data_IF_306825136444
#
_entry.id   IF_306825136444
#
_cell.length_a   1.000
_cell.length_b   1.000
_cell.length_c   1.000
_cell.angle_alpha   90.00
_cell.angle_beta   90.00
_cell.angle_gamma   90.00
#
_symmetry.space_group_name_H-M   'P 1'
#
loop_
_entity.id
_entity.type
_entity.pdbx_description
1 polymer ?
#
# COMPACT_ATOMS: atom_id res chain seq x y z
N UNK A 1 12.00 13.51 -1.57
CA UNK A 1 11.20 13.31 -1.27
C UNK A 1 11.17 11.56 -1.56
N UNK A 2 10.86 10.78 -0.06
CA UNK A 2 11.24 9.18 0.06
C UNK A 2 9.78 8.36 -0.41
N UNK A 3 9.81 7.76 -1.14
CA UNK A 3 8.37 6.49 -1.64
C UNK A 3 8.46 5.26 -0.92
N UNK A 4 7.69 4.95 -0.41
CA UNK A 4 7.67 3.37 0.29
C UNK A 4 6.33 3.09 -0.54
N UNK A 5 6.91 1.61 -1.80
CA UNK A 5 5.91 1.11 -1.98
C UNK A 5 5.65 -0.55 -1.28
N UNK A 6 4.38 -0.32 -0.74
CA UNK A 6 3.63 -1.27 -0.50
C UNK A 6 3.98 -2.37 -1.29
N UNK A 7 3.97 -3.31 -1.03
CA UNK A 7 3.59 -4.73 -2.29
C UNK A 7 3.43 -6.20 -1.59
N UNK A 8 2.74 -6.69 -2.00
CA UNK A 8 2.48 -8.59 -2.13
C UNK A 8 3.81 -9.02 -2.74
N UNK A 9 4.05 -8.88 -3.61
CA UNK A 9 5.33 -9.74 -4.63
C UNK A 9 6.26 -8.27 -4.51
N UNK A 10 7.15 -8.73 -3.68
CA UNK A 10 8.39 -7.56 -3.20
C UNK A 10 9.52 -7.82 -4.71
N UNK A 11 9.42 -8.94 -5.43
CA UNK A 11 10.34 -8.87 -6.58
C UNK A 11 9.86 -8.07 -7.48
N UNK A 12 8.43 -7.79 -7.51
CA UNK A 12 7.72 -6.81 -8.37
C UNK A 12 8.03 -5.73 -8.45
N UNK A 13 8.10 -5.48 -7.25
CA UNK A 13 7.92 -4.47 -6.09
C UNK A 13 9.21 -3.73 -6.28
N UNK A 14 10.34 -4.39 -6.59
CA UNK A 14 11.74 -4.25 -6.93
C UNK A 14 12.25 -3.55 -8.27
N UNK A 15 11.81 -4.74 -9.34
CA UNK A 15 11.70 -4.49 -10.27
C UNK A 15 10.85 -2.88 -10.78
N UNK A 16 10.08 -1.93 -10.48
CA UNK A 16 9.11 -1.42 -10.64
C UNK A 16 10.12 -0.21 -9.70
N UNK A 17 10.86 -0.27 -8.63
CA UNK A 17 11.69 0.67 -8.52
C UNK A 17 12.86 0.38 -9.21
N UNK A 18 13.61 -0.23 -9.68
CA UNK A 18 14.65 0.07 -10.34
C UNK A 18 14.58 0.77 -12.03
N UNK A 19 12.83 -0.06 -12.09
CA UNK A 19 12.37 1.29 -13.32
C UNK A 19 11.57 2.57 -13.10
N UNK A 20 11.78 2.85 -12.23
CA UNK A 20 11.74 4.26 -11.56
C UNK A 20 13.11 5.00 -11.46
N UNK A 21 14.20 3.96 -10.99
CA UNK A 21 15.08 4.95 -10.58
C UNK A 21 16.54 5.10 -12.10
N UNK A 22 16.14 4.16 -13.41
CA UNK A 22 16.41 3.99 -14.58
C UNK A 22 15.98 5.46 -15.05
N UNK A 23 14.81 5.94 -14.20
CA UNK A 23 14.31 7.15 -15.26
C UNK A 23 14.92 8.49 -14.84
N UNK A 24 14.57 8.05 -12.88
CA UNK A 24 15.12 9.60 -12.08
C UNK A 24 16.25 9.01 -11.17
N UNK A 25 17.54 8.98 -11.83
CA UNK A 25 18.25 8.56 -10.45
C UNK A 25 18.50 8.94 -9.35
N UNK A 26 17.94 9.70 -8.61
CA UNK A 26 18.10 10.45 -7.73
C UNK A 26 16.95 10.19 -6.83
N UNK A 27 15.97 8.98 -7.42
CA UNK A 27 14.75 8.74 -6.65
C UNK A 27 14.86 7.56 -5.78
N UNK A 28 14.64 8.10 -4.09
CA UNK A 28 14.68 7.69 -3.21
C UNK A 28 13.26 6.91 -2.99
N UNK A 29 13.36 5.38 -3.42
CA UNK A 29 12.01 4.78 -3.61
C UNK A 29 12.75 3.30 -2.68
N UNK A 30 12.05 2.73 -1.55
CA UNK A 30 12.50 1.80 -1.17
C UNK A 30 10.74 0.97 -0.90
N UNK A 31 10.53 -0.87 -1.36
CA UNK A 31 9.87 -1.59 -1.45
C UNK A 31 9.77 -2.55 0.23
N UNK A 32 9.03 -2.32 0.61
CA UNK A 32 8.10 -3.09 1.60
C UNK A 32 6.88 -4.06 1.63
N UNK A 33 7.41 -5.09 2.15
CA UNK A 33 6.28 -6.53 1.89
C UNK A 33 5.16 -5.81 2.65
N UNK A 34 3.88 -5.45 2.00
CA UNK A 34 2.35 -5.36 2.53
C UNK A 34 1.28 -6.12 1.62
N UNK A 35 0.49 -7.30 2.63
CA UNK A 35 -0.39 -7.76 1.81
C UNK A 35 -1.79 -7.28 2.33
N UNK A 36 -2.42 -6.64 1.70
CA UNK A 36 -3.91 -5.54 2.41
C UNK A 36 -5.11 -6.69 2.65
N UNK A 37 -4.87 -8.13 2.22
CA UNK A 37 -6.02 -8.85 2.05
C UNK A 37 -5.80 -9.65 3.73
N UNK A 38 -4.41 -9.31 4.75
CA UNK A 38 -4.00 -9.58 5.70
C UNK A 38 -3.74 -8.32 6.89
N UNK A 39 -4.57 -8.66 7.95
CA UNK A 39 -4.47 -7.77 9.18
C UNK A 39 -3.03 -7.75 9.24
N UNK A 40 -2.52 -8.88 9.74
CA UNK A 40 -1.35 -9.06 10.30
C UNK A 40 -0.68 -8.02 9.65
N UNK A 41 -0.19 -8.46 8.18
CA UNK A 41 0.48 -7.88 7.49
C UNK A 41 0.62 -6.37 7.44
N UNK A 42 -1.28 -5.60 7.59
CA UNK A 42 -0.87 -4.14 7.54
C UNK A 42 -0.17 -3.84 8.88
N UNK A 43 -0.82 -4.77 9.99
CA UNK A 43 -0.61 -3.97 11.21
C UNK A 43 1.13 -3.87 11.22
N UNK A 44 1.81 -5.02 10.74
CA UNK A 44 3.39 -5.19 10.87
C UNK A 44 3.71 -4.24 9.94
N UNK A 45 3.60 -3.91 8.91
CA UNK A 45 3.89 -2.90 7.71
C UNK A 45 3.59 -1.27 8.42
N UNK A 46 2.59 -1.19 9.25
CA UNK A 46 2.60 0.01 10.05
C UNK A 46 3.00 0.47 11.23
N UNK A 47 3.24 -0.79 12.04
CA UNK A 47 4.08 -0.67 13.53
C UNK A 47 5.11 -0.62 12.37
N UNK A 48 6.27 -1.17 11.28
CA UNK A 48 7.76 -0.82 10.80
C UNK A 48 7.56 0.37 10.05
N UNK A 49 7.16 0.95 9.56
CA UNK A 49 6.67 2.71 9.24
C UNK A 49 7.34 3.58 10.19
N UNK A 50 5.79 2.93 11.10
CA UNK A 50 6.09 4.26 12.76
C UNK A 50 6.69 4.26 13.36
N UNK A 51 7.98 3.11 13.17
CA UNK A 51 9.30 3.10 13.77
C UNK A 51 10.80 3.42 12.75
N UNK A 52 10.35 3.42 11.87
CA UNK A 52 11.04 3.87 11.00
C UNK A 52 11.54 5.66 10.23
N UNK A 53 9.96 5.91 10.02
CA UNK A 53 9.44 7.14 9.18
C UNK A 53 9.09 8.36 10.08
N UNK A 54 9.60 9.54 10.26
CA UNK A 54 9.00 9.95 11.59
C UNK A 54 7.74 10.81 11.43
N UNK A 55 7.47 10.87 9.84
CA UNK A 55 6.09 11.34 9.00
C UNK A 55 6.08 10.87 8.15
N UNK A 56 4.76 10.69 7.66
CA UNK A 56 4.14 10.78 6.60
C UNK A 56 3.36 11.57 5.56
N UNK A 57 3.58 12.09 4.83
CA UNK A 57 3.02 13.58 4.54
C UNK A 57 2.01 13.21 3.13
N UNK A 58 2.20 11.76 2.87
CA UNK A 58 0.97 11.40 1.62
C UNK A 58 1.08 10.25 1.93
N UNK A 59 -0.49 9.40 1.92
CA UNK A 59 -1.05 7.79 1.49
C UNK A 59 -1.65 7.85 0.52
N UNK A 60 -0.96 6.71 -0.48
CA UNK A 60 -2.07 6.27 -1.96
C UNK A 60 -2.01 5.24 -1.41
N UNK A 61 -3.31 4.53 -1.49
CA UNK A 61 -4.27 3.42 -1.14
C UNK A 61 -5.02 3.57 -2.64
N UNK A 62 -3.75 2.89 -3.51
CA UNK A 62 -3.98 2.21 -5.26
C UNK A 62 -3.89 1.02 -5.19
N UNK A 63 -3.86 -0.12 -4.17
CA UNK A 63 -3.96 -1.38 -4.24
C UNK A 63 -5.40 -1.86 -4.12
N UNK A 64 -5.85 -2.54 -5.31
CA UNK A 64 -6.94 -3.49 -5.77
C UNK A 64 -6.71 -4.60 -6.25
N UNK A 65 -7.60 -5.16 -5.84
CA UNK A 65 -7.34 -6.60 -6.67
C UNK A 65 -8.65 -6.59 -7.66
N UNK A 66 -9.13 -6.88 -8.59
CA UNK A 66 -10.00 -7.53 -9.71
C UNK A 66 -10.32 -9.23 -8.80
N UNK A 67 -11.51 -9.43 -8.47
CA UNK A 67 -11.88 -10.51 -8.08
C UNK A 67 -12.59 -11.05 -9.80
N UNK A 68 -11.83 -11.46 -10.73
CA UNK A 68 -12.31 -12.15 -11.75
C UNK A 68 -12.39 -13.92 -10.97
N UNK A 69 -13.96 -13.74 -10.27
CA UNK A 69 -14.31 -14.99 -10.36
C UNK A 69 -15.22 -14.98 -11.51
N UNK A 70 -15.02 -16.27 -12.34
CA UNK A 70 -16.46 -16.26 -13.01
C UNK A 70 -17.52 -16.50 -11.60
N UNK A 71 -18.38 -15.46 -12.54
CA UNK A 71 -20.00 -15.31 -11.33
C UNK A 71 -20.48 -16.46 -11.20
N UNK A 72 -20.53 -17.16 -9.96
CA UNK A 72 -22.05 -18.09 -9.43
C UNK A 72 -21.16 -17.96 -7.81
N UNK A 73 -21.12 -16.95 -6.83
CA UNK A 73 -22.76 -16.97 -6.14
C UNK A 73 -22.98 -16.20 -5.22
N UNK A 74 -23.71 -15.06 -5.08
CA UNK A 74 -24.42 -14.14 -4.27
C UNK A 74 -23.88 -13.74 -2.86
N UNK A 75 -23.41 -12.54 -2.29
CA UNK A 75 -24.31 -11.77 -1.44
C UNK A 75 -23.99 -12.53 -0.27
N UNK A 76 -22.73 -12.35 0.25
CA UNK A 76 -22.30 -12.63 1.81
C UNK A 76 -21.54 -11.70 2.32
N UNK A 77 -21.78 -10.17 2.57
CA UNK A 77 -22.60 -9.56 3.73
C UNK A 77 -21.24 -8.60 4.64
N UNK A 78 -21.68 -7.66 3.83
CA UNK A 78 -21.26 -6.43 4.87
C UNK A 78 -19.91 -6.81 5.55
N UNK A 79 -19.15 -4.98 5.13
CA UNK A 79 -19.06 -3.70 6.35
C UNK A 79 -17.91 -3.17 5.59
N UNK A 80 -18.59 -1.88 5.36
CA UNK A 80 -17.90 -0.94 5.22
C UNK A 80 -17.40 -0.07 6.42
N UNK A 81 -16.40 -0.76 7.27
CA UNK A 81 -15.45 0.15 8.03
C UNK A 81 -14.79 1.32 7.83
N UNK A 82 -15.02 2.36 7.36
CA UNK A 82 -14.26 3.51 7.56
C UNK A 82 -13.71 3.48 8.81
N UNK A 83 -12.48 3.76 9.11
CA UNK A 83 -11.90 4.26 10.30
C UNK A 83 -11.65 5.68 10.20
N UNK A 84 -12.44 6.59 10.61
CA UNK A 84 -12.00 7.46 10.71
C UNK A 84 -11.12 7.82 11.92
N UNK A 85 -9.80 7.85 12.43
CA UNK A 85 -8.91 7.95 13.23
C UNK A 85 -7.62 9.19 12.92
N UNK A 86 -8.21 10.31 13.49
CA UNK A 86 -7.15 11.34 13.54
C UNK A 86 -5.75 11.00 13.04
N UNK A 87 -5.51 11.27 11.31
CA UNK A 87 -4.35 12.39 11.29
C UNK A 87 -4.51 13.09 10.49
N UNK A 88 -4.12 14.03 9.98
CA UNK A 88 -4.16 15.00 8.68
C UNK A 88 -3.38 14.04 7.83
N UNK A 89 -3.96 13.27 7.36
CA UNK A 89 -3.43 12.85 5.69
C UNK A 89 -4.71 13.56 4.66
N UNK A 90 -3.55 14.18 4.09
CA UNK A 90 -4.51 14.91 2.44
C UNK A 90 -4.36 13.19 1.81
N UNK A 91 -5.76 12.80 1.76
CA UNK A 91 -6.33 11.49 1.04
C UNK A 91 -6.39 11.76 -0.32
N UNK A 92 -5.56 11.06 -1.49
CA UNK A 92 -5.52 11.34 -2.61
C UNK A 92 -6.15 10.07 -3.25
N UNK A 93 -7.37 10.43 -4.08
CA UNK A 93 -7.95 8.95 -4.60
C UNK A 93 -7.80 8.79 -6.02
N UNK A 94 -7.14 8.10 -7.13
CA UNK A 94 -6.40 8.10 -8.14
C UNK A 94 -7.29 6.93 -8.78
#
# INVERSE_FOLDING_TARGET
AKVIIGCRDTEKGRKAAENIRRQVPEANVIVKHLDLASFSSIRQFAAEILKSEPRIHILINNAGDILSHSFTSLLKARSFISLKDNYPLKYVRT
#
